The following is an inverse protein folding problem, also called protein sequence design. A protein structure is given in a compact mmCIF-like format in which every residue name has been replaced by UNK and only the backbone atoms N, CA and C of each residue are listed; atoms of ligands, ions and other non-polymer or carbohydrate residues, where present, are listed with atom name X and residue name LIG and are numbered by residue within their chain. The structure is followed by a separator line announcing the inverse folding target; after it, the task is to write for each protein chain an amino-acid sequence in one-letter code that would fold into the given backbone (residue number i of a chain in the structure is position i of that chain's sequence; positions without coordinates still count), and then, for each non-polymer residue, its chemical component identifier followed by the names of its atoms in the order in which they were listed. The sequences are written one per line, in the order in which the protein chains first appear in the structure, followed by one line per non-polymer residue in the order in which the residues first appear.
data_IF_093429004797
#
_entry.id   IF_093429004797
#
_cell.length_a   1.000
_cell.length_b   1.000
_cell.length_c   1.000
_cell.angle_alpha   90.00
_cell.angle_beta   90.00
_cell.angle_gamma   90.00
#
_symmetry.space_group_name_H-M   'P 1'
#
loop_
_entity.id
_entity.type
_entity.pdbx_description
1 polymer ?
#
# COMPACT_ATOMS: atom_id res chain seq x y z
N UNK A 1 15.25 -14.88 -15.48
CA UNK A 1 13.66 -14.75 -14.62
C UNK A 1 13.86 -13.05 -14.18
N UNK A 2 12.51 -12.85 -14.51
CA UNK A 2 11.96 -11.45 -14.12
C UNK A 2 11.56 -11.10 -12.54
N UNK A 3 12.30 -11.29 -11.57
CA UNK A 3 12.11 -11.06 -10.85
C UNK A 3 12.31 -9.95 -9.78
N UNK A 4 12.20 -9.41 -8.99
CA UNK A 4 12.03 -8.19 -7.90
C UNK A 4 13.08 -8.60 -6.86
N UNK A 5 14.22 -8.21 -6.78
CA UNK A 5 14.64 -8.73 -5.62
C UNK A 5 14.11 -8.37 -4.19
N UNK A 6 14.20 -9.21 -2.95
CA UNK A 6 13.33 -8.89 -1.66
C UNK A 6 13.78 -7.67 -1.30
N UNK A 7 15.32 -7.65 -0.91
CA UNK A 7 15.49 -6.46 -0.76
C UNK A 7 15.61 -5.47 -1.08
N UNK A 8 14.46 -4.95 -2.23
CA UNK A 8 14.05 -3.49 -3.00
C UNK A 8 12.25 -3.44 -2.66
N UNK A 9 12.04 -4.53 -1.91
CA UNK A 9 10.72 -4.68 -1.39
C UNK A 9 10.41 -4.08 -0.01
N UNK A 10 9.44 -3.13 0.30
CA UNK A 10 9.46 -2.87 1.57
C UNK A 10 7.98 -2.78 1.54
N UNK A 11 7.38 -2.99 3.02
CA UNK A 11 5.85 -2.98 3.13
C UNK A 11 5.51 -2.81 4.20
N UNK A 12 4.30 -1.93 4.69
CA UNK A 12 3.64 -1.05 5.90
C UNK A 12 2.30 -1.00 5.71
N UNK A 13 1.76 -1.01 6.83
CA UNK A 13 0.33 -1.26 7.18
C UNK A 13 -0.27 0.05 8.26
N UNK A 14 -1.48 0.00 7.30
CA UNK A 14 -1.44 1.74 8.15
C UNK A 14 -2.98 1.53 8.67
N UNK A 15 -3.68 0.59 8.92
CA UNK A 15 -4.82 0.40 9.42
C UNK A 15 -5.78 1.37 8.98
N UNK A 16 -6.31 1.83 10.00
CA UNK A 16 -7.69 3.01 9.77
C UNK A 16 -7.46 4.49 9.57
N UNK A 17 -5.73 4.09 9.58
CA UNK A 17 -5.30 5.74 10.44
C UNK A 17 -4.97 6.53 8.83
N UNK A 18 -4.61 5.75 7.52
CA UNK A 18 -4.67 6.57 6.49
C UNK A 18 -6.16 6.38 5.16
N UNK A 19 -7.31 6.84 6.18
CA UNK A 19 -8.10 6.38 4.60
C UNK A 19 -8.26 6.86 3.75
N UNK A 20 -8.72 6.71 2.92
CA UNK A 20 -8.80 7.33 1.56
C UNK A 20 -9.93 8.25 1.87
N UNK A 21 -10.74 7.68 1.98
CA UNK A 21 -12.50 8.44 2.38
C UNK A 21 -12.53 8.16 3.84
N UNK A 22 -12.83 9.32 4.64
CA UNK A 22 -13.19 9.69 6.27
C UNK A 22 -13.97 8.87 6.00
N UNK A 23 -13.72 7.39 7.14
CA UNK A 23 -14.91 6.90 7.84
C UNK A 23 -15.01 6.63 9.32
N UNK A 24 -15.98 6.93 9.51
CA UNK A 24 -16.02 6.61 11.06
C UNK A 24 -15.52 5.26 11.45
N UNK A 25 -15.45 5.02 12.59
CA UNK A 25 -14.61 3.83 13.33
C UNK A 25 -15.73 2.70 12.98
N UNK A 26 -14.96 1.72 12.63
CA UNK A 26 -16.08 0.18 12.52
C UNK A 26 -16.44 -0.18 11.10
N UNK A 27 -16.90 1.38 10.28
CA UNK A 27 -17.43 1.00 9.19
C UNK A 27 -17.07 0.85 7.84
N UNK A 28 -17.42 0.09 7.48
CA UNK A 28 -16.83 -1.00 6.17
C UNK A 28 -17.36 0.31 5.18
N UNK A 29 -15.88 0.77 4.62
CA UNK A 29 -15.32 1.49 3.22
C UNK A 29 -14.61 0.28 1.91
N UNK A 30 -15.05 -0.14 0.90
CA UNK A 30 -14.58 -0.75 -0.13
C UNK A 30 -13.30 0.07 0.04
N UNK A 31 -13.35 1.09 -0.29
CA UNK A 31 -12.06 2.23 -0.67
C UNK A 31 -10.98 1.79 0.05
N UNK A 32 -11.60 1.91 1.85
CA UNK A 32 -10.09 1.70 2.72
C UNK A 32 -9.44 0.36 2.26
N UNK A 33 -10.02 -0.39 2.10
CA UNK A 33 -9.63 -1.84 2.04
C UNK A 33 -8.89 -1.87 0.72
N UNK A 34 -7.85 -0.91 0.36
CA UNK A 34 -6.77 -0.98 -0.96
C UNK A 34 -5.09 -1.12 -0.56
N UNK A 35 -4.66 -1.58 -1.24
CA UNK A 35 -3.22 -2.21 -1.29
C UNK A 35 -2.52 -0.78 -2.16
N UNK A 36 -1.89 0.13 -1.96
CA UNK A 36 -0.95 0.65 -2.63
C UNK A 36 0.50 0.50 -2.73
N UNK A 37 1.12 0.89 -4.70
CA UNK A 37 1.88 0.01 -4.49
C UNK A 37 3.37 1.42 -5.25
N UNK A 38 3.85 1.99 -4.54
CA UNK A 38 4.87 3.63 -5.37
C UNK A 38 6.32 2.81 -5.73
N UNK A 39 6.66 3.16 -6.55
CA UNK A 39 7.96 3.35 -7.04
C UNK A 39 9.04 4.06 -6.79
N UNK A 40 10.30 3.61 -6.08
CA UNK A 40 11.09 5.04 -5.86
C UNK A 40 11.96 5.16 -7.12
N UNK A 41 12.77 6.36 -7.35
CA UNK A 41 13.84 6.56 -8.15
C UNK A 41 14.57 5.45 -8.72
N UNK A 42 14.77 4.81 -9.84
CA UNK A 42 14.96 3.40 -10.20
C UNK A 42 14.79 2.01 -9.87
N UNK A 43 13.16 2.26 -9.90
CA UNK A 43 12.85 0.86 -9.50
C UNK A 43 12.22 0.17 -11.04
N UNK A 44 12.80 -1.02 -11.51
CA UNK A 44 12.44 -1.82 -13.09
C UNK A 44 13.10 -1.50 -13.91
N UNK A 45 14.80 -1.09 -13.79
CA UNK A 45 15.69 -1.59 -14.80
C UNK A 45 16.27 -3.10 -14.50
#
# INVERSE_FOLDING_TARGET
GRGIPAARISTEAFGETQNRVPTADGVRELQNRRVEVTYGPGSGN
#
